data_IF_905562517693
#
_entry.id   IF_905562517693
#
_cell.length_a   1.000
_cell.length_b   1.000
_cell.length_c   1.000
_cell.angle_alpha   90.00
_cell.angle_beta   90.00
_cell.angle_gamma   90.00
#
_symmetry.space_group_name_H-M   'P 1'
#
loop_
_entity.id
_entity.type
_entity.pdbx_description
1 polymer ?
#
# COMPACT_ATOMS: atom_id res chain seq x y z
N UNK A 1 63.51 11.06 48.25
CA UNK A 1 63.62 11.96 49.31
C UNK A 1 63.31 13.88 49.55
N UNK A 2 62.15 14.02 50.54
CA UNK A 2 61.71 15.10 50.58
C UNK A 2 61.59 15.99 49.47
N UNK A 3 60.18 16.88 48.73
CA UNK A 3 58.92 17.64 49.63
C UNK A 3 59.61 18.96 49.32
N UNK A 4 59.16 19.89 49.07
CA UNK A 4 58.14 21.25 49.00
C UNK A 4 56.84 21.45 48.25
N UNK A 5 55.76 21.15 48.92
CA UNK A 5 54.68 22.51 49.06
C UNK A 5 54.78 23.81 48.03
N UNK A 6 53.48 23.80 47.70
CA UNK A 6 52.78 24.94 47.30
C UNK A 6 51.27 24.86 47.33
N UNK A 7 50.77 25.84 48.67
CA UNK A 7 49.78 26.16 48.73
C UNK A 7 48.20 26.13 47.97
N UNK A 8 46.90 26.20 48.54
CA UNK A 8 46.29 27.03 48.30
C UNK A 8 44.79 26.64 47.71
N UNK A 9 43.53 27.25 48.87
CA UNK A 9 42.07 27.27 48.27
C UNK A 9 41.22 26.20 47.91
N UNK A 10 40.21 25.94 48.84
CA UNK A 10 38.91 26.01 49.40
C UNK A 10 38.12 25.81 48.00
N UNK A 11 37.06 24.53 48.12
CA UNK A 11 35.99 24.83 47.79
C UNK A 11 34.65 24.08 48.05
N UNK A 12 33.82 24.93 49.41
CA UNK A 12 32.78 23.49 49.73
C UNK A 12 32.01 23.00 48.82
N UNK A 13 31.63 21.88 48.86
CA UNK A 13 30.56 21.26 48.09
C UNK A 13 29.24 20.63 49.04
N UNK A 14 28.10 21.46 49.15
CA UNK A 14 27.23 21.07 49.93
C UNK A 14 26.63 19.86 49.21
N UNK A 15 26.55 18.98 50.41
CA UNK A 15 26.12 17.54 50.55
C UNK A 15 24.45 17.74 50.44
N UNK A 16 23.48 17.86 49.40
CA UNK A 16 22.03 17.53 49.54
C UNK A 16 21.57 16.03 49.44
N UNK A 17 21.31 15.31 50.68
CA UNK A 17 20.44 14.04 50.74
C UNK A 17 19.34 13.97 49.49
N UNK A 18 19.24 13.23 49.08
CA UNK A 18 18.04 12.86 48.32
C UNK A 18 17.66 11.52 48.98
N UNK A 19 16.71 11.67 49.67
CA UNK A 19 16.13 10.17 50.03
C UNK A 19 14.71 9.83 49.01
N UNK A 20 15.23 8.76 48.07
CA UNK A 20 14.10 8.97 47.47
C UNK A 20 13.75 7.49 47.97
N UNK A 21 12.02 7.29 48.26
CA UNK A 21 11.25 6.76 48.92
C UNK A 21 10.64 5.89 47.70
N UNK A 22 10.99 4.84 47.62
CA UNK A 22 10.35 3.89 46.07
C UNK A 22 8.86 3.75 46.21
N UNK A 23 7.82 4.28 45.43
CA UNK A 23 6.85 3.96 45.47
C UNK A 23 6.58 3.15 43.96
N UNK A 24 6.50 1.43 43.99
CA UNK A 24 5.93 0.57 43.12
C UNK A 24 4.55 0.79 42.54
N UNK A 25 4.28 1.88 41.50
CA UNK A 25 3.11 1.92 41.11
C UNK A 25 2.59 0.21 40.73
N UNK A 26 1.37 0.08 41.05
CA UNK A 26 0.57 -1.22 40.28
C UNK A 26 0.75 -1.23 38.75
N UNK A 27 0.84 -2.64 38.40
CA UNK A 27 0.41 -2.41 36.95
C UNK A 27 -0.75 -2.00 36.21
N UNK A 28 -0.95 -1.09 35.80
CA UNK A 28 -2.35 -0.27 34.92
C UNK A 28 -2.61 -1.67 34.21
N UNK A 29 -3.51 -2.39 34.81
CA UNK A 29 -4.65 -2.95 34.01
C UNK A 29 -5.53 -2.41 33.13
N UNK A 30 -4.43 -2.06 31.82
CA UNK A 30 -5.64 -1.36 30.50
C UNK A 30 -7.07 -2.36 30.47
N UNK A 31 -7.93 -1.69 30.73
CA UNK A 31 -9.40 -2.06 30.30
C UNK A 31 -9.23 -2.27 28.58
N UNK A 32 -9.36 -3.24 27.94
CA UNK A 32 -9.75 -3.13 26.67
C UNK A 32 -11.35 -2.99 26.81
N UNK A 33 -10.84 -1.47 26.01
CA UNK A 33 -12.95 -0.93 25.80
C UNK A 33 -12.48 -1.40 23.88
N UNK A 34 -13.49 -2.44 24.12
CA UNK A 34 -13.80 -2.88 22.02
C UNK A 34 -14.32 -1.51 21.82
N UNK A 35 -13.06 -0.94 20.85
CA UNK A 35 -13.13 0.10 20.19
C UNK A 35 -14.14 -0.16 19.19
N UNK A 36 -15.04 0.53 19.66
CA UNK A 36 -16.12 0.11 18.50
C UNK A 36 -16.02 0.55 16.53
N UNK A 37 -15.42 -0.69 15.96
CA UNK A 37 -15.07 -0.09 14.36
C UNK A 37 -16.52 0.67 13.96
N UNK A 38 -15.91 2.10 13.24
CA UNK A 38 -16.92 2.49 12.64
C UNK A 38 -17.38 1.97 11.53
N UNK A 39 -18.45 0.99 11.18
CA UNK A 39 -18.64 0.60 9.87
C UNK A 39 -19.15 1.59 9.39
N UNK A 40 -19.45 1.58 8.26
CA UNK A 40 -20.24 2.92 7.89
C UNK A 40 -20.93 2.32 6.09
N UNK A 41 -21.93 3.19 5.42
CA UNK A 41 -22.21 2.53 4.35
C UNK A 41 -21.49 3.14 3.20
N UNK A 42 -20.95 2.29 2.52
CA UNK A 42 -19.62 2.97 1.55
C UNK A 42 -20.37 2.40 -0.09
N UNK A 43 -20.27 3.33 -1.39
CA UNK A 43 -20.10 3.07 -2.44
C UNK A 43 -19.54 2.93 -3.16
N UNK A 44 -19.34 0.78 -3.92
CA UNK A 44 -18.28 0.86 -4.24
C UNK A 44 -18.36 0.71 -5.88
N UNK A 45 -17.47 1.07 -6.88
CA UNK A 45 -17.72 0.76 -8.30
C UNK A 45 -16.43 -0.24 -8.37
N UNK A 46 -17.39 -1.24 -9.09
CA UNK A 46 -16.97 -2.71 -9.30
C UNK A 46 -15.66 -1.98 -10.42
N UNK A 47 -14.58 -2.99 -10.15
CA UNK A 47 -13.27 -2.90 -11.22
C UNK A 47 -13.39 -4.11 -11.87
N UNK A 48 -12.36 -4.07 -13.04
CA UNK A 48 -12.33 -5.35 -13.78
C UNK A 48 -11.80 -6.73 -12.89
N UNK A 49 -12.79 -7.72 -13.50
CA UNK A 49 -12.56 -8.70 -12.54
C UNK A 49 -12.88 -8.97 -10.74
N UNK A 50 -13.86 -7.77 -10.60
CA UNK A 50 -14.45 -8.48 -9.46
C UNK A 50 -15.14 -9.08 -9.53
N UNK A 51 -15.50 -10.00 -8.38
CA UNK A 51 -16.37 -10.60 -7.69
C UNK A 51 -16.97 -10.17 -6.34
N UNK A 52 -18.55 -10.37 -6.52
CA UNK A 52 -19.50 -10.17 -5.20
C UNK A 52 -18.41 -10.63 -3.72
N UNK A 53 -17.97 -11.84 -3.84
CA UNK A 53 -17.03 -12.36 -3.19
C UNK A 53 -15.94 -11.86 -2.42
N UNK A 54 -15.22 -11.35 -3.40
CA UNK A 54 -14.02 -11.09 -3.27
C UNK A 54 -14.48 -8.99 -2.60
N UNK A 55 -14.93 -8.87 -2.79
CA UNK A 55 -15.75 -7.13 -2.21
C UNK A 55 -16.40 -7.51 -1.23
N UNK A 56 -17.25 -8.46 -0.88
CA UNK A 56 -17.27 -9.14 0.77
C UNK A 56 -15.94 -9.16 1.80
N UNK A 57 -15.21 -9.65 1.30
CA UNK A 57 -13.77 -10.14 2.10
C UNK A 57 -13.07 -8.40 2.43
N UNK A 58 -13.17 -7.60 0.99
CA UNK A 58 -12.45 -6.31 1.05
C UNK A 58 -12.74 -5.27 2.50
N UNK A 59 -14.44 -5.50 2.21
CA UNK A 59 -14.89 -4.67 3.69
C UNK A 59 -15.60 -5.56 4.43
N UNK A 60 -15.22 -6.94 4.94
CA UNK A 60 -15.54 -7.46 5.66
C UNK A 60 -17.31 -7.62 5.87
N UNK A 61 -18.05 -7.97 5.05
CA UNK A 61 -19.31 -8.16 5.03
C UNK A 61 -19.93 -8.93 4.02
N UNK A 62 -21.21 -9.27 4.60
CA UNK A 62 -21.40 -10.83 4.31
C UNK A 62 -22.34 -10.73 2.89
N UNK A 63 -21.82 -11.82 1.97
CA UNK A 63 -22.30 -11.45 0.38
C UNK A 63 -24.00 -11.58 0.57
N UNK A 64 -24.65 -11.85 1.44
CA UNK A 64 -26.13 -11.57 1.30
C UNK A 64 -26.65 -10.38 1.72
N UNK A 65 -25.54 -9.49 2.62
CA UNK A 65 -25.79 -8.48 3.26
C UNK A 65 -26.06 -7.37 1.61
N UNK A 66 -25.01 -7.58 0.96
CA UNK A 66 -24.31 -6.91 -0.38
C UNK A 66 -25.58 -7.27 -1.45
N UNK A 67 -26.23 -8.22 -1.59
CA UNK A 67 -26.96 -8.81 -2.38
C UNK A 67 -28.32 -8.26 -2.00
N UNK A 68 -28.71 -8.38 -0.81
CA UNK A 68 -30.05 -7.78 -0.42
C UNK A 68 -29.88 -6.01 -0.49
N UNK A 69 -28.92 -5.50 -0.35
CA UNK A 69 -28.74 -4.25 -0.27
C UNK A 69 -28.56 -3.30 -1.44
N UNK A 70 -28.59 -4.27 -2.60
CA UNK A 70 -28.04 -3.89 -4.25
C UNK A 70 -29.36 -4.41 -4.59
N UNK A 71 -30.69 -4.81 -4.45
CA UNK A 71 -31.65 -5.79 -5.21
C UNK A 71 -31.08 -6.85 -5.82
N UNK A 72 -29.99 -7.81 -5.92
CA UNK A 72 -29.00 -8.45 -6.52
C UNK A 72 -29.52 -9.57 -6.18
N UNK A 73 -29.80 -10.76 -7.74
CA UNK A 73 -30.00 -12.38 -7.27
C UNK A 73 -28.51 -12.84 -7.15
N UNK A 74 -28.64 -13.63 -5.98
CA UNK A 74 -27.06 -14.60 -6.24
C UNK A 74 -26.58 -15.06 -7.27
N UNK A 75 -27.64 -15.26 -8.72
CA UNK A 75 -26.65 -15.49 -9.39
C UNK A 75 -26.57 -14.81 -10.83
N UNK A 76 -27.05 -13.41 -10.59
CA UNK A 76 -26.58 -12.50 -11.31
C UNK A 76 -25.26 -11.76 -11.60
N UNK A 77 -24.44 -12.24 -12.48
CA UNK A 77 -23.11 -11.14 -12.79
C UNK A 77 -23.07 -9.79 -12.61
N UNK A 78 -22.00 -9.67 -11.43
CA UNK A 78 -21.96 -7.80 -11.39
C UNK A 78 -20.97 -7.44 -12.83
N UNK A 79 -21.43 -6.48 -12.92
CA UNK A 79 -20.72 -5.88 -14.33
C UNK A 79 -19.88 -4.96 -14.09
N UNK A 80 -18.67 -4.39 -15.10
CA UNK A 80 -17.51 -3.72 -14.74
C UNK A 80 -18.06 -2.11 -14.50
N UNK A 81 -17.36 -1.51 -13.67
CA UNK A 81 -18.35 -0.32 -13.72
C UNK A 81 -19.62 -0.01 -12.71
N UNK A 82 -20.36 -1.23 -12.62
CA UNK A 82 -21.76 -1.35 -11.72
C UNK A 82 -20.90 -0.51 -10.12
N UNK A 83 -21.93 0.62 -9.60
CA UNK A 83 -21.64 0.90 -8.64
C UNK A 83 -22.96 -0.02 -7.34
N UNK A 84 -22.34 -0.10 -6.10
CA UNK A 84 -22.78 -1.30 -5.54
C UNK A 84 -22.57 -0.33 -4.47
N UNK A 85 -23.74 -0.74 -3.96
CA UNK A 85 -24.13 -0.39 -2.02
C UNK A 85 -23.80 -1.45 -0.77
N UNK A 86 -22.71 -1.07 -0.49
CA UNK A 86 -21.74 -2.37 0.59
C UNK A 86 -22.28 -1.50 2.04
N UNK A 87 -23.51 -2.03 2.47
CA UNK A 87 -23.53 -1.82 4.23
C UNK A 87 -22.75 -2.06 5.26
N UNK A 88 -23.06 -0.98 6.13
CA UNK A 88 -21.77 -1.46 7.27
C UNK A 88 -20.32 -2.02 7.32
N UNK A 89 -19.96 -1.15 6.24
CA UNK A 89 -18.19 -1.40 5.39
C UNK A 89 -17.51 -1.62 6.82
N UNK A 90 -16.43 -2.29 7.36
CA UNK A 90 -15.27 -2.27 7.73
C UNK A 90 -14.56 -1.28 7.08
N UNK A 91 -13.74 -0.76 7.37
CA UNK A 91 -12.34 -0.30 6.45
C UNK A 91 -11.81 -1.41 5.98
N UNK A 92 -11.41 -0.80 4.18
CA UNK A 92 -11.12 -1.84 3.38
C UNK A 92 -9.70 -2.63 3.76
N UNK A 93 -9.95 -3.80 4.16
CA UNK A 93 -9.32 -4.68 4.30
C UNK A 93 -8.16 -4.93 3.27
N UNK A 94 -6.66 -4.77 3.15
CA UNK A 94 -6.12 -5.04 1.87
C UNK A 94 -5.65 -6.55 1.27
N UNK A 95 -6.65 -7.20 0.74
CA UNK A 95 -6.49 -8.36 0.47
C UNK A 95 -6.20 -8.64 -1.01
N UNK A 96 -5.23 -9.13 -1.15
CA UNK A 96 -4.96 -9.92 -2.19
C UNK A 96 -4.11 -10.59 -2.54
N UNK A 97 -4.56 -11.95 -2.29
CA UNK A 97 -4.36 -13.62 -2.89
C UNK A 97 -2.59 -13.58 -3.49
N UNK A 98 -1.74 -14.09 -2.99
CA UNK A 98 -0.76 -13.88 -3.23
C UNK A 98 -0.40 -15.40 -4.26
N UNK A 99 -0.27 -15.73 -5.02
CA UNK A 99 -0.37 -17.26 -6.45
C UNK A 99 0.74 -17.87 -5.85
N UNK A 100 0.87 -19.39 -6.21
CA UNK A 100 2.21 -19.52 -6.40
C UNK A 100 2.54 -19.47 -7.99
N UNK A 101 4.23 -18.85 -7.97
CA UNK A 101 4.74 -18.66 -9.11
C UNK A 101 5.92 -18.65 -8.68
N UNK A 102 7.05 -19.02 -10.12
CA UNK A 102 8.31 -18.61 -9.81
C UNK A 102 8.75 -17.50 -11.15
N UNK A 103 7.82 -17.02 -11.38
CA UNK A 103 7.76 -16.28 -12.34
C UNK A 103 8.42 -14.77 -11.74
N UNK A 104 8.06 -14.34 -10.33
CA UNK A 104 7.99 -13.14 -10.30
C UNK A 104 9.48 -13.25 -9.54
N UNK A 105 10.24 -12.18 -10.18
CA UNK A 105 11.40 -11.72 -9.96
C UNK A 105 11.79 -10.44 -9.48
N UNK A 106 10.97 -8.97 -9.99
CA UNK A 106 11.22 -7.92 -10.22
C UNK A 106 10.21 -7.04 -9.19
N UNK A 107 9.69 -6.01 -8.90
CA UNK A 107 8.62 -5.01 -8.61
C UNK A 107 8.95 -3.92 -9.27
N UNK A 108 8.30 -3.45 -10.38
CA UNK A 108 8.66 -2.20 -11.12
C UNK A 108 7.58 -0.63 -10.60
N UNK A 109 8.28 0.13 -9.60
CA UNK A 109 6.42 0.94 -9.22
C UNK A 109 6.56 2.34 -10.12
N UNK A 110 5.39 2.38 -10.37
CA UNK A 110 5.13 3.40 -11.74
C UNK A 110 4.20 4.58 -10.46
N UNK A 111 4.15 5.84 -11.35
CA UNK A 111 3.04 6.83 -11.40
C UNK A 111 1.97 6.96 -12.10
N UNK A 112 0.96 7.28 -12.12
CA UNK A 112 -0.15 7.33 -13.11
C UNK A 112 -0.11 8.60 -13.97
N UNK A 113 0.72 9.68 -13.37
CA UNK A 113 1.00 11.11 -13.74
C UNK A 113 -0.66 11.54 -14.41
N UNK A 114 -1.19 11.71 -13.51
CA UNK A 114 -2.67 11.51 -13.59
C UNK A 114 -3.41 11.78 -11.80
N UNK A 115 -3.78 13.29 -11.35
CA UNK A 115 -4.24 13.61 -10.03
C UNK A 115 -5.83 12.59 -9.89
N UNK A 116 -6.42 11.93 -10.83
CA UNK A 116 -6.97 10.61 -10.15
C UNK A 116 -7.17 9.87 -11.25
N UNK A 117 -7.32 8.57 -10.67
CA UNK A 117 -7.25 7.32 -11.53
C UNK A 117 -8.41 5.85 -10.45
N UNK A 118 -8.21 5.00 -11.57
CA UNK A 118 -8.50 3.46 -11.01
C UNK A 118 -8.32 2.72 -11.98
N UNK A 119 -7.96 1.36 -11.75
CA UNK A 119 -8.17 0.54 -12.18
C UNK A 119 -9.11 0.43 -13.37
N UNK A 120 -10.76 0.51 -13.43
CA UNK A 120 -11.15 0.80 -14.59
C UNK A 120 -11.33 1.49 -15.30
N UNK A 121 -10.49 3.16 -14.71
CA UNK A 121 -10.36 3.81 -15.73
C UNK A 121 -9.20 3.83 -16.85
N UNK A 122 -8.14 3.25 -15.86
CA UNK A 122 -6.88 2.81 -16.91
C UNK A 122 -7.46 1.68 -17.85
N UNK A 123 -8.03 0.75 -17.48
CA UNK A 123 -8.58 -0.34 -17.93
C UNK A 123 -9.31 0.14 -19.74
N UNK A 124 -10.31 1.04 -19.29
CA UNK A 124 -11.06 1.69 -20.46
C UNK A 124 -9.74 1.99 -21.35
N UNK A 125 -8.84 3.31 -20.81
CA UNK A 125 -8.09 4.32 -21.45
C UNK A 125 -7.53 2.87 -22.23
N UNK A 126 -6.62 1.99 -21.79
CA UNK A 126 -5.82 0.82 -22.76
C UNK A 126 -6.77 0.22 -23.46
N UNK A 127 -7.96 -0.18 -23.44
CA UNK A 127 -8.67 -0.82 -24.18
C UNK A 127 -8.89 -0.08 -25.51
N UNK A 128 -9.39 1.48 -25.64
CA UNK A 128 -9.79 2.49 -26.10
C UNK A 128 -8.41 2.74 -26.81
N UNK A 129 -7.27 2.15 -26.78
CA UNK A 129 -6.00 2.56 -27.39
C UNK A 129 -5.34 1.59 -28.14
N UNK A 130 -6.26 0.33 -27.95
CA UNK A 130 -6.11 -0.79 -28.73
C UNK A 130 -4.90 -2.06 -28.18
N UNK A 131 -5.14 -2.04 -26.72
CA UNK A 131 -4.85 -3.11 -25.94
C UNK A 131 -5.93 -3.84 -25.73
N UNK A 132 -4.93 -5.32 -26.08
CA UNK A 132 -6.28 -6.41 -26.08
C UNK A 132 -6.32 -6.87 -24.51
N UNK A 133 -5.72 -6.66 -23.48
CA UNK A 133 -6.08 -7.16 -22.09
C UNK A 133 -6.10 -5.87 -21.27
N UNK A 134 -6.08 -4.70 -21.39
CA UNK A 134 -6.38 -3.34 -21.09
C UNK A 134 -5.36 -3.21 -20.04
N UNK A 135 -5.73 -2.68 -18.38
CA UNK A 135 -4.89 -2.25 -17.90
C UNK A 135 -3.37 -3.08 -17.91
N UNK A 136 -2.35 -2.22 -17.42
CA UNK A 136 -0.95 -2.69 -17.78
C UNK A 136 -0.31 -3.32 -16.61
N UNK A 137 -0.82 -2.63 -15.24
CA UNK A 137 -0.11 -2.96 -14.24
C UNK A 137 -1.25 -3.97 -13.65
N UNK A 138 -0.05 -4.61 -12.61
CA UNK A 138 -1.21 -5.92 -11.89
C UNK A 138 -1.72 -5.42 -10.44
N UNK A 139 -1.13 -4.04 -10.01
CA UNK A 139 -1.92 -3.09 -8.96
C UNK A 139 -1.59 -1.67 -8.94
N UNK A 140 -2.63 -1.46 -8.53
CA UNK A 140 -2.87 -0.02 -8.78
C UNK A 140 -3.42 1.10 -7.20
N UNK A 141 -2.56 1.84 -6.17
CA UNK A 141 -2.57 2.19 -5.13
C UNK A 141 -3.37 3.81 -5.27
N UNK A 142 -4.45 3.89 -4.92
CA UNK A 142 -5.29 4.97 -5.09
C UNK A 142 -5.34 6.47 -4.08
N UNK A 143 -5.41 7.20 -4.31
CA UNK A 143 -4.81 8.60 -4.03
C UNK A 143 -6.46 9.55 -3.09
N UNK A 144 -7.29 8.79 -3.09
CA UNK A 144 -8.46 8.91 -2.59
C UNK A 144 -8.91 10.44 -3.50
N UNK A 145 -8.59 11.11 -4.24
CA UNK A 145 -8.90 11.67 -5.49
C UNK A 145 -10.28 11.28 -6.16
N UNK A 146 -10.33 10.29 -6.46
CA UNK A 146 -11.22 9.35 -7.28
C UNK A 146 -12.28 9.09 -6.76
N UNK A 147 -13.01 7.82 -7.08
CA UNK A 147 -13.77 7.24 -6.13
C UNK A 147 -13.52 5.82 -5.01
N UNK A 148 -12.19 5.93 -5.21
CA UNK A 148 -11.67 4.33 -4.28
C UNK A 148 -11.03 5.59 -3.11
N UNK A 149 -11.00 5.06 -2.44
CA UNK A 149 -10.41 5.50 -0.48
C UNK A 149 -8.86 5.81 -0.91
N UNK A 150 -8.08 6.58 -0.15
CA UNK A 150 -6.91 7.23 -0.11
C UNK A 150 -6.29 5.76 0.59
N UNK A 151 -4.89 5.52 -0.19
CA UNK A 151 -4.34 3.93 0.12
C UNK A 151 -5.14 2.65 -0.24
N UNK A 152 -6.42 2.93 -1.01
CA UNK A 152 -6.78 1.66 -1.55
C UNK A 152 -6.22 1.09 -2.61
N UNK A 153 -5.58 -0.47 -2.64
CA UNK A 153 -5.09 -1.16 -3.64
C UNK A 153 -6.37 -2.11 -4.09
N UNK A 154 -6.22 -1.49 -5.62
CA UNK A 154 -7.02 -2.23 -6.64
C UNK A 154 -6.09 -3.49 -7.22
N UNK A 155 -7.01 -4.91 -7.54
CA UNK A 155 -6.28 -5.65 -8.20
C UNK A 155 -6.72 -5.89 -9.50
N UNK A 156 -5.97 -5.98 -10.45
CA UNK A 156 -6.11 -5.62 -11.93
C UNK A 156 -6.65 -7.25 -12.31
N UNK A 157 -7.15 -7.86 -13.41
CA UNK A 157 -7.06 -8.74 -14.51
C UNK A 157 -5.85 -9.34 -14.06
N UNK A 158 -4.75 -8.81 -14.71
CA UNK A 158 -3.34 -9.21 -14.95
C UNK A 158 -3.02 -10.00 -13.87
N UNK A 159 -3.49 -9.74 -12.24
CA UNK A 159 -2.78 -10.52 -10.99
C UNK A 159 -3.59 -11.19 -11.17
N UNK A 160 -4.85 -11.02 -11.46
CA UNK A 160 -6.06 -12.34 -11.20
C UNK A 160 -5.86 -13.53 -12.11
N UNK A 161 -5.49 -13.64 -12.94
CA UNK A 161 -5.09 -14.05 -14.26
C UNK A 161 -3.61 -14.92 -14.09
N UNK A 162 -2.47 -14.20 -13.70
CA UNK A 162 -1.21 -14.24 -13.55
C UNK A 162 -0.47 -14.12 -14.71
N UNK A 163 -1.37 -13.00 -15.69
CA UNK A 163 -0.59 -12.44 -17.31
C UNK A 163 0.82 -11.94 -16.99
N UNK A 164 1.07 -11.69 -17.90
CA UNK A 164 2.17 -10.74 -18.12
C UNK A 164 1.82 -9.51 -17.87
N UNK A 165 2.41 -8.53 -17.16
CA UNK A 165 2.52 -7.34 -17.44
C UNK A 165 2.20 -6.81 -18.78
N UNK A 166 2.01 -5.24 -18.76
CA UNK A 166 2.45 -4.32 -20.16
C UNK A 166 2.73 -2.80 -19.60
N UNK A 167 3.69 -2.37 -18.52
CA UNK A 167 3.87 -1.74 -17.75
C UNK A 167 5.29 -0.91 -18.29
N UNK A 168 6.52 -2.08 -18.26
CA UNK A 168 7.68 -2.30 -18.70
C UNK A 168 8.37 -2.76 -19.31
N UNK A 169 8.58 -2.80 -20.80
CA UNK A 169 9.25 -3.64 -21.90
C UNK A 169 10.57 -3.71 -21.93
N UNK A 170 11.27 -2.31 -21.34
CA UNK A 170 13.06 -2.40 -20.85
C UNK A 170 12.69 -3.60 -19.79
N UNK A 171 14.36 -4.12 -20.49
CA UNK A 171 14.82 -5.53 -19.66
C UNK A 171 13.89 -6.77 -19.82
N UNK A 172 12.46 -7.16 -20.89
CA UNK A 172 11.92 -7.54 -20.57
C UNK A 172 11.30 -7.29 -19.58
N UNK A 173 10.73 -6.17 -18.64
CA UNK A 173 10.37 -6.71 -17.15
C UNK A 173 8.87 -6.87 -17.05
N UNK A 174 8.11 -6.81 -18.15
CA UNK A 174 6.43 -7.26 -18.23
C UNK A 174 6.47 -8.73 -18.16
N UNK A 175 7.36 -9.60 -17.84
CA UNK A 175 7.37 -11.16 -18.05
C UNK A 175 7.86 -11.53 -16.99
N UNK A 176 8.74 -10.69 -16.21
CA UNK A 176 9.25 -11.37 -14.89
C UNK A 176 8.84 -10.49 -13.99
N UNK A 177 8.34 -8.77 -14.07
CA UNK A 177 8.14 -8.14 -12.94
C UNK A 177 6.76 -7.75 -12.77
N UNK A 178 6.64 -7.60 -11.43
CA UNK A 178 5.10 -7.19 -10.90
C UNK A 178 5.16 -5.51 -10.77
N UNK A 179 4.28 -4.99 -11.85
CA UNK A 179 3.88 -3.58 -11.97
C UNK A 179 2.98 -3.36 -10.77
N UNK A 180 3.09 -2.44 -10.17
CA UNK A 180 2.36 -1.48 -9.05
C UNK A 180 2.63 0.28 -9.62
N UNK A 181 1.63 0.76 -10.05
CA UNK A 181 0.97 1.89 -10.23
C UNK A 181 0.36 2.95 -9.13
N UNK A 182 1.10 3.29 -8.68
CA UNK A 182 -0.48 4.80 -7.93
C UNK A 182 -0.33 5.95 -8.42
N UNK A 183 -1.66 6.28 -8.18
CA UNK A 183 -2.66 7.36 -8.68
C UNK A 183 -1.53 8.71 -8.42
N UNK A 184 -1.20 9.33 -9.22
CA UNK A 184 -1.09 11.18 -8.71
C UNK A 184 0.13 11.06 -10.11
N UNK A 185 0.72 12.52 -9.88
CA UNK A 185 2.14 12.74 -10.79
C UNK A 185 3.42 13.32 -9.80
N UNK A 186 4.18 12.11 -9.11
CA UNK A 186 4.97 12.32 -8.40
C UNK A 186 6.43 12.88 -8.57
N UNK A 187 6.50 13.85 -9.81
CA UNK A 187 7.35 14.83 -10.73
C UNK A 187 7.21 16.07 -10.09
N UNK A 188 5.79 16.30 -9.37
CA UNK A 188 5.20 17.82 -8.88
C UNK A 188 4.63 17.25 -7.47
N UNK A 189 3.84 16.59 -7.36
CA UNK A 189 3.23 16.32 -6.19
C UNK A 189 3.65 15.03 -5.64
N UNK A 190 3.05 15.15 -3.62
CA UNK A 190 3.61 14.29 -3.01
C UNK A 190 3.05 13.17 -2.71
N UNK A 191 3.35 12.14 -2.52
CA UNK A 191 2.82 11.23 -2.28
C UNK A 191 2.08 11.08 -0.72
N UNK A 192 0.98 10.66 -0.87
CA UNK A 192 0.34 10.39 0.60
C UNK A 192 0.35 9.50 1.79
N UNK A 193 0.28 10.09 2.94
CA UNK A 193 1.16 8.88 4.19
C UNK A 193 -0.03 7.67 4.01
N UNK A 194 -0.90 7.32 3.40
CA UNK A 194 -2.04 6.07 3.01
C UNK A 194 -1.67 5.24 1.60
N UNK A 195 -1.10 6.13 0.48
CA UNK A 195 -0.20 5.37 -0.21
C UNK A 195 1.06 4.93 -0.19
N UNK A 196 1.72 5.55 0.56
CA UNK A 196 2.98 5.34 0.87
C UNK A 196 2.83 4.10 2.10
N UNK A 197 2.04 4.30 2.99
CA UNK A 197 1.53 2.71 3.92
C UNK A 197 1.13 1.31 3.44
N UNK A 198 0.60 1.69 1.81
CA UNK A 198 -0.12 0.49 1.33
C UNK A 198 0.91 -0.10 0.50
N UNK A 199 1.83 0.96 0.27
CA UNK A 199 2.96 0.59 -1.12
C UNK A 199 3.91 -0.38 -0.25
N UNK A 200 4.38 0.05 0.73
CA UNK A 200 5.49 -0.87 1.82
C UNK A 200 4.32 -2.16 1.88
N UNK A 201 3.18 -1.85 2.42
CA UNK A 201 2.70 -3.06 2.78
C UNK A 201 2.48 -4.38 1.54
N UNK A 202 2.37 -3.42 0.50
CA UNK A 202 2.15 -4.64 -0.39
C UNK A 202 3.64 -5.43 -0.74
N UNK A 203 4.90 -4.57 -1.24
CA UNK A 203 5.75 -4.42 -1.69
C UNK A 203 6.07 -5.43 -0.52
N UNK A 204 6.39 -5.20 0.63
CA UNK A 204 6.69 -6.21 2.01
C UNK A 204 6.02 -8.20 1.51
N UNK A 205 5.36 -8.16 1.67
CA UNK A 205 4.17 -9.19 1.48
C UNK A 205 4.63 -9.74 -0.29
N UNK A 206 4.72 -8.80 -0.74
CA UNK A 206 5.38 -9.81 -2.51
C UNK A 206 6.44 -10.08 -1.82
N UNK A 207 7.63 -9.48 -1.56
CA UNK A 207 8.94 -9.94 -1.47
C UNK A 207 9.05 -11.07 -0.62
N UNK A 208 8.27 -11.34 0.32
CA UNK A 208 8.42 -12.34 1.38
C UNK A 208 7.91 -13.61 0.55
N UNK A 209 6.68 -13.36 0.26
CA UNK A 209 6.08 -14.46 -0.32
C UNK A 209 7.14 -14.71 -1.80
N UNK A 210 7.32 -14.46 -2.66
CA UNK A 210 8.08 -14.51 -3.78
C UNK A 210 9.76 -14.68 -3.29
N UNK A 211 10.01 -13.92 -2.82
CA UNK A 211 11.79 -14.20 -2.40
C UNK A 211 12.36 -13.45 -3.14
N UNK A 212 11.50 -12.20 -3.30
CA UNK A 212 12.10 -10.70 -4.43
C UNK A 212 13.24 -9.76 -3.49
N UNK A 213 15.00 -9.80 -3.64
CA UNK A 213 15.26 -9.22 -3.22
C UNK A 213 15.15 -7.42 -2.96
N UNK A 214 15.67 -6.52 -2.35
CA UNK A 214 16.16 -5.20 -2.34
C UNK A 214 15.97 -4.66 -3.17
N UNK A 215 17.05 -4.64 -3.57
CA UNK A 215 17.65 -4.48 -5.47
C UNK A 215 16.89 -4.87 -6.71
N UNK A 216 15.78 -5.41 -6.35
CA UNK A 216 15.00 -6.10 -7.12
C UNK A 216 13.63 -4.92 -7.10
N UNK A 217 13.22 -3.96 -6.42
CA UNK A 217 12.35 -3.27 -6.09
C UNK A 217 12.80 -1.96 -6.51
N UNK A 218 11.91 -1.83 -7.44
CA UNK A 218 12.62 -0.47 -8.04
C UNK A 218 11.40 0.55 -9.19
N UNK A 219 12.09 1.91 -9.49
CA UNK A 219 11.13 2.54 -10.43
C UNK A 219 11.42 2.08 -12.07
N UNK A 220 10.22 2.63 -13.04
CA UNK A 220 10.41 2.22 -14.07
C UNK A 220 11.66 3.03 -14.69
N UNK A 221 12.23 4.66 -14.63
CA UNK A 221 13.30 5.02 -15.06
C UNK A 221 14.42 4.34 -14.47
N UNK A 222 14.44 3.79 -13.70
CA UNK A 222 15.54 3.13 -12.68
C UNK A 222 15.73 1.45 -13.70
N UNK A 223 15.42 1.02 -14.46
CA UNK A 223 15.37 0.05 -15.71
C UNK A 223 16.32 0.06 -16.50
N UNK A 224 16.91 -0.32 -16.34
CA UNK A 224 17.98 -0.55 -17.96
C UNK A 224 17.14 -0.59 -19.20
N UNK A 225 17.39 0.71 -19.67
CA UNK A 225 16.63 0.83 -21.79
C UNK A 225 15.68 1.42 -21.32
N UNK A 226 15.17 1.95 -20.11
CA UNK A 226 13.81 2.48 -19.97
C UNK A 226 14.41 4.02 -20.30
N UNK A 227 13.50 4.92 -20.83
CA UNK A 227 13.75 6.29 -20.81
C UNK A 227 12.34 7.16 -20.22
N UNK A 228 12.63 7.11 -19.08
CA UNK A 228 10.75 8.14 -18.70
C UNK A 228 11.60 8.09 -17.15
N UNK A 229 10.72 9.14 -16.79
CA UNK A 229 10.52 10.13 -15.13
C UNK A 229 9.72 9.14 -14.18
N UNK A 230 9.06 8.13 -14.86
CA UNK A 230 8.26 7.70 -13.88
C UNK A 230 8.99 6.91 -12.62
N UNK A 231 9.13 6.24 -11.46
CA UNK A 231 7.49 6.64 -10.87
C UNK A 231 7.50 8.47 -10.63
N UNK A 232 8.43 9.39 -11.04
CA UNK A 232 8.54 10.80 -10.82
C UNK A 232 9.85 11.23 -10.24
N UNK A 233 10.57 12.35 -10.28
CA UNK A 233 11.24 12.76 -9.71
C UNK A 233 11.51 12.70 -8.23
N UNK A 234 10.73 13.45 -7.43
CA UNK A 234 10.12 13.65 -6.33
C UNK A 234 9.14 12.95 -5.54
N UNK A 235 9.71 11.25 -5.94
CA UNK A 235 9.02 9.73 -5.39
C UNK A 235 9.78 9.44 -4.31
N UNK A 236 9.20 9.30 -2.85
CA UNK A 236 9.87 9.40 -1.56
C UNK A 236 10.64 7.91 -1.41
N UNK A 237 12.19 8.20 -2.25
CA UNK A 237 12.88 6.51 -2.33
C UNK A 237 13.49 6.65 -0.82
N UNK A 238 13.71 7.34 -0.13
CA UNK A 238 14.58 7.27 1.75
C UNK A 238 13.22 6.88 2.28
N UNK A 239 12.30 7.33 2.36
CA UNK A 239 11.09 7.16 2.72
C UNK A 239 10.63 5.86 2.98
N UNK A 240 10.28 5.65 1.73
CA UNK A 240 10.13 4.17 1.08
C UNK A 240 11.02 3.06 1.66
N UNK A 241 11.87 3.18 1.11
CA UNK A 241 13.40 2.05 1.32
C UNK A 241 13.53 2.08 3.62
N UNK A 242 13.38 3.23 3.98
CA UNK A 242 13.48 3.33 5.45
C UNK A 242 12.29 2.52 6.27
N UNK A 243 11.35 2.59 5.12
CA UNK A 243 9.92 2.09 5.80
C UNK A 243 9.94 1.05 5.69
N UNK A 244 10.08 0.13 4.18
CA UNK A 244 10.52 -1.61 3.97
C UNK A 244 11.19 -2.32 4.72
N UNK A 245 12.74 -1.72 5.06
CA UNK A 245 13.27 -2.55 5.85
C UNK A 245 13.18 -2.68 7.35
N UNK A 246 12.37 -2.06 7.54
CA UNK A 246 11.40 -2.01 8.87
C UNK A 246 10.46 -3.07 9.41
N UNK A 247 9.74 -3.59 8.46
CA UNK A 247 8.51 -4.60 8.03
C UNK A 247 9.40 -5.83 8.42
#
# INVERSE_FOLDING_TARGET
MLRKIKTFIFLLCLSSLLSACGTTLPPSHTIYTPHKSHRSTVQHTVAPGETLWRISKIYDVSLDSILNANHLNPSSPIQMGQKLIIPRANKPSQVFTPYPSNKWKYIIIHHSATDQGSSLAFHKSHLAKGWDRGVGYHFIINNGHGEKADGFIEVSPRWLKQQDGAHCKASDMNTKAIGICLVGNFNQDKMTRAQMDSLVDLVSQLQKYYHIPDDHVMGHGQVHGSSTECPGKSFPWTEFNHRLHRR
#
